data_IF_669679378345
#
_entry.id   IF_669679378345
#
_cell.length_a   1.000
_cell.length_b   1.000
_cell.length_c   1.000
_cell.angle_alpha   90.00
_cell.angle_beta   90.00
_cell.angle_gamma   90.00
#
_symmetry.space_group_name_H-M   'P 1'
#
loop_
_entity.id
_entity.type
_entity.pdbx_description
1 polymer ?
#
# COMPACT_ATOMS: atom_id res chain seq x y z
N UNK A 1 -30.98 5.46 -20.73
CA UNK A 1 -30.18 6.18 -20.16
C UNK A 1 -30.60 6.01 -18.41
N UNK A 2 -29.66 4.44 -18.73
CA UNK A 2 -29.88 4.12 -16.94
C UNK A 2 -28.66 4.71 -16.02
N UNK A 3 -29.48 4.77 -14.83
CA UNK A 3 -29.02 5.68 -13.68
C UNK A 3 -28.05 4.29 -13.36
N UNK A 4 -26.90 4.38 -13.34
CA UNK A 4 -25.60 3.67 -12.49
C UNK A 4 -26.01 4.27 -11.44
N UNK A 5 -26.62 2.57 -10.66
CA UNK A 5 -26.55 2.69 -9.07
C UNK A 5 -25.59 2.66 -8.45
N UNK A 6 -25.12 3.65 -7.80
CA UNK A 6 -23.81 3.58 -6.51
C UNK A 6 -24.46 2.67 -5.48
N UNK A 7 -24.01 1.57 -5.42
CA UNK A 7 -24.11 0.53 -4.44
C UNK A 7 -23.63 0.96 -3.10
N UNK A 8 -24.34 1.23 -1.75
CA UNK A 8 -23.89 1.70 -0.81
C UNK A 8 -22.87 1.16 -0.17
N UNK A 9 -22.29 1.83 0.24
CA UNK A 9 -20.49 0.91 0.86
C UNK A 9 -21.29 0.69 2.00
N UNK A 10 -21.30 -0.47 2.10
CA UNK A 10 -21.86 -1.43 3.26
C UNK A 10 -21.06 -2.44 4.36
N UNK A 11 -20.95 -1.95 5.44
CA UNK A 11 -20.40 -2.68 6.42
C UNK A 11 -19.80 -4.22 6.66
N UNK A 12 -20.49 -5.03 5.79
CA UNK A 12 -20.18 -5.61 4.69
C UNK A 12 -19.43 -6.25 3.64
N UNK A 13 -19.31 -5.41 2.77
CA UNK A 13 -18.47 -5.51 1.97
C UNK A 13 -17.06 -5.12 2.62
N UNK A 14 -16.51 -4.16 3.62
CA UNK A 14 -15.37 -4.28 4.11
C UNK A 14 -15.39 -5.17 5.11
N UNK A 15 -16.21 -6.08 5.79
CA UNK A 15 -16.27 -6.99 6.53
C UNK A 15 -15.84 -8.07 5.44
N UNK A 16 -15.73 -8.57 4.50
CA UNK A 16 -15.70 -9.36 3.62
C UNK A 16 -13.93 -9.31 2.82
N UNK A 17 -13.64 -7.75 2.83
CA UNK A 17 -12.41 -7.16 2.46
C UNK A 17 -11.65 -7.76 3.49
N UNK A 18 -12.03 -7.53 4.80
CA UNK A 18 -11.02 -7.78 5.92
C UNK A 18 -10.43 -9.28 5.96
N UNK A 19 -11.74 -9.88 5.92
CA UNK A 19 -11.61 -11.88 5.62
C UNK A 19 -10.92 -11.96 4.33
N UNK A 20 -10.71 -11.31 3.79
CA UNK A 20 -9.95 -11.78 2.60
C UNK A 20 -8.65 -11.66 2.97
N UNK A 21 -8.33 -10.23 3.69
CA UNK A 21 -7.16 -9.84 4.50
C UNK A 21 -6.22 -10.97 5.45
N UNK A 22 -7.24 -11.38 6.01
CA UNK A 22 -7.03 -12.16 7.40
C UNK A 22 -6.93 -13.94 6.51
N UNK A 23 -7.57 -13.81 5.87
CA UNK A 23 -7.30 -15.56 5.10
C UNK A 23 -5.91 -15.52 4.60
N UNK A 24 -5.40 -14.37 3.25
CA UNK A 24 -4.05 -14.15 3.13
C UNK A 24 -2.89 -14.05 3.96
N UNK A 25 -3.14 -13.68 5.19
CA UNK A 25 -2.15 -13.46 6.34
C UNK A 25 -2.22 -15.24 6.65
N UNK A 26 -2.88 -15.53 6.74
CA UNK A 26 -3.01 -17.31 7.27
C UNK A 26 -2.37 -17.58 6.45
N UNK A 27 -2.29 -17.74 5.01
CA UNK A 27 -1.87 -18.89 4.27
C UNK A 27 -0.68 -19.24 4.51
N UNK A 28 0.00 -20.18 3.09
CA UNK A 28 1.71 -20.65 3.67
C UNK A 28 2.51 -19.86 2.79
N UNK A 29 1.83 -19.03 2.10
CA UNK A 29 2.14 -17.58 1.15
C UNK A 29 2.10 -16.05 2.57
N UNK A 30 1.58 -16.93 3.52
CA UNK A 30 1.05 -15.50 4.06
C UNK A 30 2.50 -15.23 5.17
N UNK A 31 3.51 -16.11 4.89
CA UNK A 31 4.82 -15.59 5.57
C UNK A 31 5.40 -14.54 4.97
N UNK A 32 5.45 -14.20 4.03
CA UNK A 32 6.16 -13.02 3.30
C UNK A 32 5.11 -11.98 3.30
N UNK A 33 3.78 -11.91 3.48
CA UNK A 33 3.09 -11.23 3.42
C UNK A 33 3.18 -10.04 4.76
N UNK A 34 3.19 -11.31 5.81
CA UNK A 34 3.19 -10.77 7.16
C UNK A 34 5.00 -10.04 7.45
N UNK A 35 6.11 -10.45 6.63
CA UNK A 35 7.40 -10.15 6.36
C UNK A 35 7.21 -8.56 6.16
N UNK A 36 6.61 -8.23 5.22
CA UNK A 36 6.21 -7.18 4.06
C UNK A 36 5.19 -6.29 5.32
N UNK A 37 4.31 -6.54 5.28
CA UNK A 37 3.39 -5.89 6.66
C UNK A 37 4.56 -5.48 7.84
N UNK A 38 5.59 -5.95 8.15
CA UNK A 38 6.02 -5.55 9.56
C UNK A 38 7.04 -4.79 9.27
N UNK A 39 7.85 -4.97 7.61
CA UNK A 39 8.75 -4.00 6.97
C UNK A 39 7.84 -2.86 7.06
N UNK A 40 6.62 -2.61 6.85
CA UNK A 40 6.00 -1.53 6.21
C UNK A 40 5.80 -0.78 7.65
N UNK A 41 5.73 -1.92 8.75
CA UNK A 41 4.93 -0.62 9.96
C UNK A 41 6.11 -0.20 10.43
N UNK A 42 7.24 -0.70 10.19
CA UNK A 42 9.08 -0.38 10.49
C UNK A 42 9.21 1.18 10.08
N UNK A 43 9.11 0.71 8.44
CA UNK A 43 9.34 2.05 7.64
C UNK A 43 8.46 3.21 8.30
N UNK A 44 7.31 2.82 8.42
CA UNK A 44 5.96 4.42 8.83
C UNK A 44 6.73 4.67 10.10
N UNK A 45 6.85 4.09 10.87
CA UNK A 45 8.15 4.65 12.32
C UNK A 45 9.10 5.30 11.78
N UNK A 46 9.78 4.76 11.16
CA UNK A 46 10.95 5.16 10.31
C UNK A 46 10.89 6.65 9.83
N UNK A 47 9.93 6.58 9.09
CA UNK A 47 9.23 8.10 8.62
C UNK A 47 9.06 9.50 9.43
N UNK A 48 8.07 8.68 10.55
CA UNK A 48 7.79 9.61 11.56
C UNK A 48 9.16 10.19 12.23
N UNK A 49 10.42 9.13 12.53
CA UNK A 49 11.61 9.38 13.15
C UNK A 49 12.43 10.63 12.57
N UNK A 50 11.99 10.37 11.36
CA UNK A 50 13.07 11.26 10.11
C UNK A 50 12.00 12.74 10.09
N UNK A 51 10.77 13.16 10.40
CA UNK A 51 9.97 13.72 10.17
C UNK A 51 10.43 14.46 11.21
N UNK A 52 10.71 14.13 12.64
CA UNK A 52 11.58 14.59 13.72
C UNK A 52 13.01 15.09 13.55
N UNK A 53 13.63 14.43 13.26
CA UNK A 53 14.90 14.18 12.92
C UNK A 53 15.18 15.66 12.10
N UNK A 54 14.56 16.16 11.32
CA UNK A 54 14.39 17.25 10.46
C UNK A 54 13.61 18.72 10.69
N UNK A 55 12.94 18.22 11.86
CA UNK A 55 12.50 19.31 12.41
C UNK A 55 13.38 19.87 13.29
N UNK A 56 14.19 18.71 13.82
CA UNK A 56 15.59 19.01 15.03
C UNK A 56 16.58 19.89 13.85
N UNK A 57 17.08 18.97 12.34
CA UNK A 57 17.72 19.51 12.04
C UNK A 57 17.96 21.18 11.81
N UNK A 58 16.66 21.09 11.24
CA UNK A 58 15.97 22.35 10.66
C UNK A 58 16.15 23.42 11.75
N UNK A 59 15.80 23.48 12.70
CA UNK A 59 16.17 24.59 14.04
C UNK A 59 17.78 24.83 14.25
N UNK A 60 18.40 23.69 14.42
CA UNK A 60 19.86 23.94 14.64
C UNK A 60 20.85 24.52 13.73
N UNK A 61 20.43 24.46 12.47
CA UNK A 61 20.45 25.04 11.21
C UNK A 61 20.27 26.64 10.92
N UNK A 62 18.80 26.87 11.86
CA UNK A 62 18.66 28.48 11.71
C UNK A 62 19.55 29.37 12.63
N UNK A 63 19.46 28.08 13.65
CA UNK A 63 20.14 28.91 15.34
C UNK A 63 21.45 29.35 14.84
N UNK A 64 22.13 28.82 13.90
CA UNK A 64 23.39 28.64 13.73
C UNK A 64 23.85 30.29 12.40
N UNK A 65 22.46 29.89 11.40
CA UNK A 65 22.53 31.25 11.04
C UNK A 65 22.29 32.71 12.06
N UNK A 66 21.70 32.58 13.06
CA UNK A 66 20.85 33.89 13.62
C UNK A 66 22.84 33.89 14.57
N UNK A 67 23.27 32.77 15.09
CA UNK A 67 24.37 33.41 15.75
C UNK A 67 25.82 33.77 15.11
N UNK A 68 25.83 33.83 13.77
CA UNK A 68 26.53 34.05 12.29
C UNK A 68 27.98 33.00 12.73
N UNK A 69 27.44 32.16 12.96
CA UNK A 69 28.52 30.28 13.42
C UNK A 69 28.78 29.84 12.21
N UNK A 70 29.86 30.64 11.25
CA UNK A 70 30.23 29.76 10.20
C UNK A 70 30.59 28.36 9.99
N UNK A 71 31.20 28.21 10.94
CA UNK A 71 31.51 26.61 11.25
C UNK A 71 30.63 25.78 11.80
N UNK A 72 29.74 26.13 12.54
CA UNK A 72 28.58 25.87 12.72
C UNK A 72 27.40 25.49 11.53
N UNK A 73 27.07 26.45 10.63
CA UNK A 73 26.48 26.26 9.57
C UNK A 73 26.98 25.41 8.47
N UNK A 74 28.69 24.90 8.20
CA UNK A 74 28.84 23.70 7.52
C UNK A 74 28.23 22.57 7.77
N UNK A 75 28.63 22.42 9.34
CA UNK A 75 28.14 21.29 10.26
C UNK A 75 26.72 20.89 9.98
N UNK A 76 26.01 21.77 10.48
CA UNK A 76 24.43 21.63 9.80
C UNK A 76 24.29 21.80 9.03
N UNK A 77 24.54 22.20 8.04
CA UNK A 77 24.32 21.84 6.35
C UNK A 77 24.71 20.26 5.97
N UNK A 78 25.94 19.88 6.10
CA UNK A 78 26.08 18.34 5.91
C UNK A 78 25.46 17.57 6.90
N UNK A 79 24.73 18.05 7.98
CA UNK A 79 23.83 16.94 8.91
C UNK A 79 22.18 17.03 8.26
N UNK A 80 21.54 18.29 7.72
CA UNK A 80 20.76 18.28 7.04
C UNK A 80 20.88 17.67 5.53
N UNK A 81 22.06 17.63 4.88
CA UNK A 81 22.30 16.91 3.29
C UNK A 81 21.89 15.23 4.25
N UNK A 82 22.40 14.93 4.93
CA UNK A 82 22.34 13.29 5.48
C UNK A 82 21.03 13.22 6.00
N UNK A 83 20.63 13.54 6.90
CA UNK A 83 18.83 13.14 6.89
C UNK A 83 17.72 13.33 5.55
N UNK A 84 18.34 14.59 4.88
CA UNK A 84 16.87 14.66 3.60
C UNK A 84 17.84 13.07 2.91
N UNK A 85 19.12 12.70 2.34
CA UNK A 85 19.51 11.33 2.24
C UNK A 85 18.68 10.13 2.97
N UNK A 86 18.29 10.41 4.14
CA UNK A 86 18.10 9.09 4.67
C UNK A 86 16.58 9.72 5.10
N UNK A 87 15.65 10.00 4.38
CA UNK A 87 14.54 10.63 4.39
C UNK A 87 14.12 10.22 3.15
N UNK A 88 14.53 9.93 1.81
CA UNK A 88 14.62 9.67 0.13
C UNK A 88 14.61 8.37 0.79
N UNK A 89 15.55 8.08 1.51
CA UNK A 89 15.86 6.75 1.12
C UNK A 89 14.56 5.17 1.79
N UNK A 90 14.39 5.90 3.23
CA UNK A 90 13.13 5.51 3.94
C UNK A 90 11.85 6.15 3.12
N UNK A 91 11.48 6.77 2.37
CA UNK A 91 10.55 7.06 1.39
C UNK A 91 10.39 6.02 0.47
N UNK A 92 11.34 5.69 -0.08
CA UNK A 92 11.72 4.82 -1.40
C UNK A 92 11.34 3.39 -0.99
N UNK A 93 12.10 2.73 0.11
CA UNK A 93 11.89 1.77 0.93
C UNK A 93 10.53 1.46 1.25
N UNK A 94 9.70 2.10 2.12
CA UNK A 94 8.45 2.26 2.13
C UNK A 94 7.34 2.16 1.04
N UNK A 95 7.89 2.31 0.05
CA UNK A 95 7.04 3.08 -1.27
C UNK A 95 7.63 1.65 -2.09
N UNK A 96 8.47 1.15 -1.91
CA UNK A 96 8.61 -0.23 -2.62
C UNK A 96 8.28 -1.74 -2.01
N UNK A 97 7.83 -1.62 -0.54
CA UNK A 97 7.33 -2.29 0.35
C UNK A 97 6.00 -2.33 0.20
N UNK A 98 5.16 -1.47 0.48
CA UNK A 98 4.01 -0.94 0.08
C UNK A 98 3.77 -1.69 -1.66
N UNK A 99 3.87 -1.82 -2.81
CA UNK A 99 4.30 -2.19 -3.92
C UNK A 99 4.18 -3.43 -3.80
N UNK A 100 5.06 -4.00 -3.49
CA UNK A 100 5.58 -5.12 -3.35
C UNK A 100 4.33 -6.06 -2.43
N UNK A 101 4.00 -5.52 -1.25
CA UNK A 101 2.60 -6.15 -0.39
C UNK A 101 1.83 -6.01 -1.68
N UNK A 102 1.12 -5.06 -2.57
CA UNK A 102 0.16 -5.09 -3.55
C UNK A 102 0.39 -6.10 -4.54
N UNK A 103 1.22 -6.03 -4.97
CA UNK A 103 1.22 -7.48 -5.90
C UNK A 103 1.39 -8.57 -5.46
N UNK A 104 1.66 -9.03 -4.47
CA UNK A 104 1.54 -10.02 -3.88
C UNK A 104 0.02 -10.75 -3.30
N UNK A 105 -0.29 -9.50 -3.03
CA UNK A 105 -2.23 -9.53 -2.57
C UNK A 105 -2.98 -9.91 -4.00
N UNK A 106 -2.29 -9.11 -5.15
CA UNK A 106 -3.17 -9.17 -5.93
C UNK A 106 -3.15 -10.43 -7.16
N UNK A 107 -1.84 -11.63 -6.57
CA UNK A 107 -1.91 -12.29 -7.23
C UNK A 107 -2.40 -13.73 -6.42
N UNK A 108 -2.07 -13.03 -5.20
CA UNK A 108 -3.06 -14.39 -4.26
C UNK A 108 -4.62 -14.24 -4.49
N UNK A 109 -5.21 -12.87 -5.11
CA UNK A 109 -6.35 -12.98 -5.12
C UNK A 109 -6.89 -13.10 -6.91
N UNK A 110 -6.42 -12.51 -7.58
CA UNK A 110 -6.46 -13.56 -8.88
C UNK A 110 -6.52 -15.18 -8.80
N UNK A 111 -4.62 -15.93 -8.03
CA UNK A 111 -5.44 -17.19 -8.27
C UNK A 111 -6.55 -17.96 -7.72
N UNK A 112 -6.79 -16.69 -6.47
CA UNK A 112 -8.43 -17.85 -5.69
C UNK A 112 -9.67 -17.54 -6.38
N UNK A 113 -9.55 -16.48 -6.91
CA UNK A 113 -11.12 -16.31 -8.12
C UNK A 113 -11.04 -17.22 -9.56
N UNK A 114 -9.77 -16.75 -10.11
CA UNK A 114 -9.52 -18.27 -11.24
C UNK A 114 -9.55 -19.37 -10.89
N UNK A 115 -9.66 -19.80 -9.44
CA UNK A 115 -9.81 -21.33 -9.03
C UNK A 115 -11.15 -21.51 -9.06
N UNK A 116 -11.91 -20.52 -8.52
CA UNK A 116 -13.34 -20.42 -8.07
C UNK A 116 -14.13 -20.64 -9.52
N UNK A 117 -13.63 -19.75 -10.70
CA UNK A 117 -14.31 -19.56 -11.74
C UNK A 117 -14.27 -20.69 -12.71
N UNK A 118 -12.98 -21.46 -12.59
CA UNK A 118 -12.62 -23.15 -13.12
C UNK A 118 -13.32 -23.83 -12.21
N UNK A 119 -13.89 -24.09 -11.02
CA UNK A 119 -14.11 -25.17 -10.19
C UNK A 119 -15.75 -25.21 -10.70
N UNK A 120 -16.31 -23.63 -10.36
CA UNK A 120 -17.88 -23.85 -10.76
C UNK A 120 -17.85 -23.77 -12.12
N UNK A 121 -17.16 -24.22 -13.24
CA UNK A 121 -17.52 -23.92 -14.41
C UNK A 121 -18.27 -23.02 -14.89
N UNK A 122 -17.95 -21.88 -14.07
CA UNK A 122 -18.45 -20.45 -14.84
C UNK A 122 -18.57 -20.05 -16.51
N UNK A 123 -17.27 -20.76 -16.81
CA UNK A 123 -17.03 -20.47 -18.34
C UNK A 123 -18.16 -20.99 -19.24
N UNK A 124 -19.38 -22.09 -18.60
CA UNK A 124 -19.91 -22.39 -18.97
C UNK A 124 -21.59 -21.83 -19.50
N UNK A 125 -21.90 -20.73 -18.16
CA UNK A 125 -22.66 -20.17 -18.18
C UNK A 125 -22.63 -18.92 -18.95
N UNK A 126 -21.84 -18.27 -19.75
CA UNK A 126 -21.81 -17.42 -20.99
C UNK A 126 -23.25 -17.38 -21.63
N UNK A 127 -24.48 -16.52 -21.10
CA UNK A 127 -25.06 -16.29 -21.38
C UNK A 127 -26.49 -16.23 -20.98
N UNK A 128 -26.73 -16.67 -19.84
CA UNK A 128 -27.66 -16.53 -18.91
C UNK A 128 -27.81 -15.18 -18.24
N UNK A 129 -29.21 -14.80 -17.62
CA UNK A 129 -29.84 -13.63 -17.30
C UNK A 129 -28.62 -13.19 -16.18
N UNK A 130 -27.96 -12.58 -16.28
CA UNK A 130 -27.06 -11.77 -14.70
C UNK A 130 -25.36 -12.36 -14.98
N UNK A 131 -25.05 -13.17 -16.61
CA UNK A 131 -24.16 -13.62 -16.74
C UNK A 131 -22.85 -12.49 -16.27
N UNK A 132 -22.16 -12.94 -16.19
CA UNK A 132 -21.00 -11.94 -16.07
C UNK A 132 -19.99 -11.52 -17.48
N UNK A 133 -20.58 -10.55 -18.33
CA UNK A 133 -19.81 -10.29 -19.42
C UNK A 133 -18.56 -9.74 -19.30
N UNK A 134 -17.53 -10.03 -20.40
CA UNK A 134 -16.10 -10.16 -20.06
C UNK A 134 -15.64 -10.26 -18.61
N UNK A 135 -15.54 -11.55 -18.22
CA UNK A 135 -15.40 -12.06 -16.97
C UNK A 135 -14.03 -11.88 -16.62
N UNK A 136 -12.96 -12.57 -17.70
CA UNK A 136 -11.46 -12.42 -17.68
C UNK A 136 -10.65 -10.81 -17.44
N UNK A 137 -11.52 -9.87 -18.36
CA UNK A 137 -10.97 -8.57 -18.08
C UNK A 137 -11.46 -8.19 -16.62
N UNK A 138 -12.52 -7.79 -16.36
CA UNK A 138 -13.22 -7.66 -14.84
C UNK A 138 -12.31 -8.57 -13.72
N UNK A 139 -12.31 -9.74 -14.09
CA UNK A 139 -11.23 -10.27 -12.98
C UNK A 139 -9.64 -9.41 -12.78
N UNK A 140 -9.40 -8.90 -13.68
CA UNK A 140 -7.83 -8.14 -14.12
C UNK A 140 -8.09 -7.11 -13.54
N UNK A 141 -9.23 -6.55 -13.83
CA UNK A 141 -9.18 -4.60 -13.61
C UNK A 141 -9.84 -4.70 -12.54
N UNK A 142 -10.91 -5.22 -11.48
CA UNK A 142 -11.46 -5.20 -10.46
C UNK A 142 -10.47 -5.52 -9.41
N UNK A 143 -9.34 -6.21 -9.87
CA UNK A 143 -8.41 -7.18 -8.76
C UNK A 143 -7.45 -6.08 -8.53
N UNK A 144 -7.15 -5.03 -9.67
CA UNK A 144 -6.01 -4.34 -9.77
C UNK A 144 -6.50 -3.20 -8.92
N UNK A 145 -8.03 -2.81 -9.43
CA UNK A 145 -8.61 -1.40 -8.73
C UNK A 145 -8.87 -1.87 -7.12
N UNK A 146 -9.11 -2.72 -6.86
CA UNK A 146 -9.50 -2.84 -5.34
C UNK A 146 -7.96 -2.88 -4.62
N UNK A 147 -7.11 -3.62 -4.87
CA UNK A 147 -5.92 -3.90 -4.09
C UNK A 147 -4.89 -2.20 -4.33
N UNK A 148 -5.16 -1.52 -5.01
CA UNK A 148 -4.65 0.06 -5.30
C UNK A 148 -5.25 0.92 -3.85
N UNK A 149 -6.68 0.39 -4.10
CA UNK A 149 -7.33 1.60 -3.74
C UNK A 149 -7.82 1.02 -2.64
N UNK A 150 -7.63 0.23 -2.09
CA UNK A 150 -7.49 -0.72 -0.68
C UNK A 150 -6.45 -0.16 0.15
N UNK A 151 -4.90 -0.58 -0.51
CA UNK A 151 -3.47 -0.32 -0.12
C UNK A 151 -3.34 1.17 0.37
N UNK A 152 -3.51 2.37 -0.95
CA UNK A 152 -3.79 3.99 -0.62
C UNK A 152 -4.62 3.60 0.30
N UNK A 153 -5.30 3.50 0.54
CA UNK A 153 -6.69 3.87 2.04
C UNK A 153 -5.96 3.72 3.15
N UNK A 154 -5.52 2.18 3.09
CA UNK A 154 -4.94 1.79 4.53
C UNK A 154 -3.65 2.57 5.33
N UNK A 155 -2.97 3.19 4.01
CA UNK A 155 -1.71 4.24 4.37
C UNK A 155 -1.70 5.62 4.13
N UNK A 156 -2.87 6.24 3.32
CA UNK A 156 -3.55 7.92 4.09
C UNK A 156 -3.58 7.84 5.57
#
# INVERSE_FOLDING_TARGET
>A
MSEEGKTPLTRQTFRRLLRSVGVFLGSSDGRKARLLLAALVVLMLGINAMNVANSYVGRYFMSAIESRDHAGFVRHAWMYAAVFTGSTLVGVLFRFTEERLGLLWREHLTRRITRIYVDHRLYLHDGEEGAVTNPDQRMTEDVRQLTTTTLSFVLM
#
